data_IF_757407353788
#
_entry.id   IF_757407353788
#
_cell.length_a   1.000
_cell.length_b   1.000
_cell.length_c   1.000
_cell.angle_alpha   90.00
_cell.angle_beta   90.00
_cell.angle_gamma   90.00
#
_symmetry.space_group_name_H-M   'P 1'
#
loop_
_entity.id
_entity.type
_entity.pdbx_description
1 polymer ?
#
# COMPACT_ATOMS: atom_id res chain seq x y z
N UNK A 1 27.95 64.12 -32.33
CA UNK A 1 28.99 63.62 -32.16
C UNK A 1 29.18 62.20 -32.96
N UNK A 2 28.86 61.20 -33.73
CA UNK A 2 28.72 60.60 -34.61
C UNK A 2 29.64 61.46 -35.83
N UNK A 3 29.07 61.98 -36.48
CA UNK A 3 29.26 62.98 -37.61
C UNK A 3 31.19 63.03 -37.69
N UNK A 4 31.45 64.02 -35.91
CA UNK A 4 32.49 64.13 -35.98
C UNK A 4 33.55 63.19 -36.03
N UNK A 5 32.96 62.21 -35.48
CA UNK A 5 33.81 60.96 -35.61
C UNK A 5 34.04 59.62 -36.62
N UNK A 6 33.37 60.09 -37.84
CA UNK A 6 33.25 59.79 -39.45
C UNK A 6 34.12 60.57 -40.10
N UNK A 7 34.07 62.33 -39.64
CA UNK A 7 35.24 62.67 -40.42
C UNK A 7 36.56 62.55 -39.81
N UNK A 8 36.91 62.14 -38.79
CA UNK A 8 38.03 62.53 -38.55
C UNK A 8 38.77 60.86 -38.74
N UNK A 9 37.31 59.75 -38.78
CA UNK A 9 37.74 58.32 -38.98
C UNK A 9 37.98 58.02 -40.97
N UNK A 10 37.83 58.82 -41.72
CA UNK A 10 37.88 59.18 -43.03
C UNK A 10 39.41 59.39 -43.64
N UNK A 11 40.42 60.28 -42.40
CA UNK A 11 41.48 60.47 -42.71
C UNK A 11 42.39 59.51 -41.87
N UNK A 12 41.99 58.62 -41.67
CA UNK A 12 43.07 57.13 -41.21
C UNK A 12 43.23 56.52 -42.53
N UNK A 13 44.45 55.47 -42.34
CA UNK A 13 45.30 54.70 -43.09
C UNK A 13 44.19 53.26 -43.09
N UNK A 14 43.12 52.99 -44.49
CA UNK A 14 42.77 51.72 -44.35
C UNK A 14 42.70 50.79 -43.12
N UNK A 15 44.29 50.19 -43.02
CA UNK A 15 44.46 48.87 -42.18
C UNK A 15 43.68 49.57 -40.39
N UNK A 16 43.87 51.24 -40.10
CA UNK A 16 43.66 51.61 -38.69
C UNK A 16 41.99 51.92 -38.61
N UNK A 17 41.27 51.98 -39.99
CA UNK A 17 39.98 51.91 -39.70
C UNK A 17 39.54 50.82 -39.62
N UNK A 18 40.17 49.44 -40.20
CA UNK A 18 39.01 48.53 -39.82
C UNK A 18 39.45 48.15 -38.61
N UNK A 19 40.39 48.63 -38.08
CA UNK A 19 40.89 47.93 -36.66
C UNK A 19 39.91 48.90 -35.49
N UNK A 20 39.29 50.43 -35.79
CA UNK A 20 38.58 50.80 -35.35
C UNK A 20 37.15 50.10 -35.14
N UNK A 21 36.67 50.14 -36.73
CA UNK A 21 35.39 48.98 -36.74
C UNK A 21 35.51 47.31 -35.79
N UNK A 22 36.45 46.59 -35.74
CA UNK A 22 36.32 45.65 -35.16
C UNK A 22 36.54 45.66 -33.78
N UNK A 23 37.34 47.20 -33.16
CA UNK A 23 36.85 47.82 -31.64
C UNK A 23 35.63 48.34 -31.38
N UNK A 24 34.56 48.99 -31.96
CA UNK A 24 33.52 49.97 -32.12
C UNK A 24 32.36 48.09 -32.23
N UNK A 25 32.59 47.27 -33.31
CA UNK A 25 31.94 45.61 -32.81
C UNK A 25 32.12 45.02 -31.65
N UNK A 26 33.31 45.15 -31.52
CA UNK A 26 33.24 44.77 -30.08
C UNK A 26 33.08 45.02 -29.07
N UNK A 27 33.26 46.22 -28.83
CA UNK A 27 32.52 47.40 -27.37
C UNK A 27 30.61 46.99 -28.00
N UNK A 28 30.38 47.38 -29.02
CA UNK A 28 28.98 46.96 -29.10
C UNK A 28 28.89 45.51 -28.88
N UNK A 29 29.44 44.48 -29.23
CA UNK A 29 29.40 42.89 -28.73
C UNK A 29 29.02 43.04 -27.12
N UNK A 30 30.11 43.32 -26.27
CA UNK A 30 30.19 43.96 -24.84
C UNK A 30 29.25 44.15 -23.99
N UNK A 31 29.34 45.68 -24.97
CA UNK A 31 27.82 46.01 -24.38
C UNK A 31 26.65 45.55 -24.41
N UNK A 32 25.87 44.94 -25.45
CA UNK A 32 25.08 43.72 -25.74
C UNK A 32 25.13 42.83 -24.56
N UNK A 33 25.95 42.09 -24.45
CA UNK A 33 26.27 41.30 -24.16
C UNK A 33 26.23 41.25 -21.89
N UNK A 34 26.35 42.36 -21.52
CA UNK A 34 26.60 42.99 -20.49
C UNK A 34 25.30 43.33 -20.39
N UNK A 35 24.37 44.18 -21.18
CA UNK A 35 23.13 44.13 -20.83
C UNK A 35 22.25 42.73 -21.21
N UNK A 36 22.93 42.03 -21.41
CA UNK A 36 21.76 40.59 -21.52
C UNK A 36 22.06 39.86 -20.73
N UNK A 37 23.48 39.93 -19.49
CA UNK A 37 23.70 39.47 -18.31
C UNK A 37 22.88 39.93 -17.19
N UNK A 38 23.07 41.74 -17.63
CA UNK A 38 21.96 42.57 -16.27
C UNK A 38 20.48 42.66 -16.67
N UNK A 39 20.22 42.00 -17.73
CA UNK A 39 18.25 41.41 -17.86
C UNK A 39 18.05 40.13 -17.85
N UNK A 40 18.88 39.45 -16.64
CA UNK A 40 18.99 37.89 -16.68
C UNK A 40 18.57 38.22 -15.13
N UNK A 41 17.25 38.61 -14.98
CA UNK A 41 15.95 38.73 -13.24
C UNK A 41 16.56 37.70 -13.03
N UNK A 42 17.80 36.67 -13.06
CA UNK A 42 17.46 35.29 -12.23
C UNK A 42 16.41 34.49 -12.35
N UNK A 43 16.26 33.07 -11.71
CA UNK A 43 14.76 32.52 -11.51
C UNK A 43 14.04 33.16 -10.84
N UNK A 44 12.88 33.79 -11.06
CA UNK A 44 11.78 34.05 -11.08
C UNK A 44 11.06 33.15 -10.33
N UNK A 45 10.54 32.91 -8.83
CA UNK A 45 9.89 32.00 -8.27
C UNK A 45 8.28 32.15 -7.99
N UNK A 46 7.93 30.80 -9.33
CA UNK A 46 6.53 31.31 -9.48
C UNK A 46 5.18 30.45 -8.28
N UNK A 47 6.12 30.00 -7.92
CA UNK A 47 5.46 29.21 -6.41
C UNK A 47 6.41 28.57 -6.06
N UNK A 48 6.44 28.65 -4.49
CA UNK A 48 7.53 28.52 -3.26
C UNK A 48 6.73 26.54 -3.01
N UNK A 49 7.65 25.89 -2.51
CA UNK A 49 6.92 24.73 -1.98
C UNK A 49 6.55 25.05 -0.89
N UNK A 50 5.57 24.31 0.00
CA UNK A 50 5.05 24.41 0.75
C UNK A 50 4.40 22.77 1.46
N UNK A 51 5.09 22.50 2.76
CA UNK A 51 4.45 21.97 3.81
C UNK A 51 2.99 21.42 3.02
N UNK A 52 2.43 20.61 3.75
CA UNK A 52 1.24 20.08 3.55
C UNK A 52 0.69 20.04 5.25
N UNK A 53 0.05 20.15 5.91
CA UNK A 53 -0.82 21.10 6.88
C UNK A 53 -2.34 20.08 6.90
N UNK A 54 -2.78 19.75 8.43
CA UNK A 54 -3.69 19.47 8.61
C UNK A 54 -4.19 19.50 10.03
N UNK A 55 -5.10 19.82 10.78
CA UNK A 55 -5.78 19.67 11.96
C UNK A 55 -6.37 18.75 11.93
N UNK A 56 -6.13 17.53 12.95
CA UNK A 56 -6.53 16.25 13.59
C UNK A 56 -7.57 16.84 15.01
N UNK A 57 -9.14 16.94 14.87
CA UNK A 57 -9.39 16.91 16.58
C UNK A 57 -9.51 18.05 16.71
N UNK A 58 -9.31 19.33 15.93
CA UNK A 58 -9.00 20.53 16.62
C UNK A 58 -7.83 20.76 17.57
N UNK A 59 -7.06 19.93 17.52
CA UNK A 59 -5.67 19.91 18.34
C UNK A 59 -4.57 19.47 17.91
N UNK A 60 -4.60 18.57 17.36
CA UNK A 60 -2.95 17.75 16.65
C UNK A 60 -2.98 18.66 15.44
N UNK A 61 -1.56 19.55 15.19
CA UNK A 61 -1.21 19.90 13.78
C UNK A 61 0.02 19.06 13.04
N UNK A 62 -0.56 18.60 12.17
CA UNK A 62 0.39 17.06 11.72
C UNK A 62 0.62 18.28 10.13
N UNK A 63 2.14 17.73 10.04
CA UNK A 63 2.65 18.54 8.21
C UNK A 63 3.51 17.34 8.01
N UNK A 64 3.93 17.33 6.24
CA UNK A 64 4.28 16.90 5.72
C UNK A 64 4.90 17.44 4.48
N UNK A 65 6.31 16.94 4.02
CA UNK A 65 6.39 17.58 3.01
C UNK A 65 6.23 17.48 1.46
N UNK A 66 5.36 16.47 2.01
CA UNK A 66 4.41 15.83 0.39
C UNK A 66 2.81 16.04 1.17
N UNK A 67 1.78 15.43 0.16
CA UNK A 67 0.44 15.47 0.09
C UNK A 67 0.19 13.90 1.25
N UNK A 68 1.16 12.99 1.67
CA UNK A 68 1.29 12.08 2.44
C UNK A 68 1.20 12.29 4.04
N UNK A 69 0.40 12.49 4.79
CA UNK A 69 0.93 12.01 6.19
C UNK A 69 1.03 10.86 6.71
N UNK A 70 2.16 10.46 6.77
CA UNK A 70 1.96 8.75 7.12
C UNK A 70 2.04 8.84 9.02
N UNK A 71 1.04 7.41 9.29
CA UNK A 71 0.93 7.64 10.76
C UNK A 71 0.37 8.92 11.34
N UNK A 72 -0.44 9.45 10.92
CA UNK A 72 -1.75 10.37 10.98
C UNK A 72 -2.26 10.25 12.53
N UNK A 73 -2.51 9.13 12.48
CA UNK A 73 -3.08 8.27 13.58
C UNK A 73 -2.28 6.84 13.45
N UNK A 74 -1.73 6.48 14.26
CA UNK A 74 -1.10 4.96 14.77
C UNK A 74 -1.59 4.10 13.82
N UNK A 75 -1.11 3.67 12.35
CA UNK A 75 -1.61 2.91 11.76
C UNK A 75 -2.31 3.41 10.32
N UNK A 76 -2.44 4.58 10.56
CA UNK A 76 -3.38 5.42 9.41
C UNK A 76 -2.71 6.31 8.93
N UNK A 77 -2.62 6.59 7.66
CA UNK A 77 -2.11 7.12 6.59
C UNK A 77 -3.35 8.34 5.77
N UNK A 78 -2.65 9.47 5.79
CA UNK A 78 -3.75 10.33 5.39
C UNK A 78 -2.92 11.22 4.01
N UNK A 79 -3.75 11.16 3.25
CA UNK A 79 -4.02 11.23 1.77
C UNK A 79 -4.09 12.97 1.62
N UNK A 80 -3.52 13.92 1.61
CA UNK A 80 -4.31 14.75 0.93
C UNK A 80 -4.86 15.43 0.10
N UNK A 81 -5.96 15.34 -0.67
CA UNK A 81 -6.56 16.35 -1.81
C UNK A 81 -6.62 16.99 -2.44
N UNK A 82 -6.52 18.34 -1.16
CA UNK A 82 -6.82 19.58 -1.21
C UNK A 82 -7.57 20.07 0.18
N UNK A 83 -7.83 21.28 0.19
CA UNK A 83 -8.31 21.84 1.17
C UNK A 83 -9.48 21.74 1.18
N UNK A 84 -10.09 21.47 2.97
CA UNK A 84 -11.53 21.92 3.40
C UNK A 84 -11.96 23.04 3.30
N UNK A 85 -13.04 23.53 2.74
CA UNK A 85 -13.75 24.75 2.42
C UNK A 85 -14.24 24.93 4.57
N UNK A 86 -14.22 26.52 4.33
CA UNK A 86 -14.12 27.05 5.67
C UNK A 86 -15.49 26.95 6.02
N UNK A 87 -16.51 27.03 5.55
CA UNK A 87 -17.98 27.26 5.80
C UNK A 87 -18.43 25.64 5.59
N UNK A 88 -17.75 24.64 5.34
CA UNK A 88 -18.53 22.81 5.50
C UNK A 88 -18.01 22.59 6.37
N UNK A 89 -18.42 21.36 7.15
CA UNK A 89 -18.24 20.32 8.04
C UNK A 89 -17.14 19.96 7.64
N UNK A 90 -15.76 18.98 8.50
CA UNK A 90 -15.07 19.40 8.53
C UNK A 90 -15.19 17.24 7.81
N UNK A 91 -13.98 17.20 7.77
CA UNK A 91 -14.08 15.44 6.73
C UNK A 91 -14.11 14.88 8.15
N UNK A 92 -14.78 13.60 8.24
CA UNK A 92 -14.93 12.49 9.25
C UNK A 92 -14.60 11.05 8.79
N UNK A 93 -13.85 10.68 9.55
CA UNK A 93 -12.72 9.46 9.08
C UNK A 93 -13.64 8.43 10.37
N UNK A 94 -13.92 7.39 9.82
CA UNK A 94 -14.40 6.07 10.82
C UNK A 94 -13.11 5.25 10.57
N UNK A 95 -12.84 4.76 11.70
CA UNK A 95 -11.95 3.24 11.91
C UNK A 95 -12.93 2.16 11.92
N UNK A 96 -13.10 1.41 11.40
CA UNK A 96 -13.81 0.11 11.47
C UNK A 96 -13.08 -1.03 11.51
N UNK A 97 -13.31 -2.39 12.25
CA UNK A 97 -12.78 -3.59 11.69
C UNK A 97 -13.25 -4.28 10.28
N UNK A 98 -12.78 -4.53 9.48
CA UNK A 98 -13.45 -5.01 7.87
C UNK A 98 -13.36 -6.73 8.63
N UNK A 99 -14.45 -7.30 9.00
CA UNK A 99 -14.97 -8.60 9.10
C UNK A 99 -15.54 -9.17 7.83
N UNK A 100 -15.49 -8.82 6.94
CA UNK A 100 -15.64 -9.23 5.55
C UNK A 100 -14.62 -9.93 4.95
N UNK A 101 -13.41 -8.77 5.25
CA UNK A 101 -12.20 -9.50 4.91
C UNK A 101 -11.86 -10.70 5.44
N UNK A 102 -11.83 -10.75 6.79
CA UNK A 102 -11.62 -12.01 7.96
C UNK A 102 -12.53 -13.05 7.26
N UNK A 103 -13.66 -12.86 7.08
CA UNK A 103 -14.94 -13.65 6.97
C UNK A 103 -13.94 -14.51 5.40
N UNK A 104 -13.94 -13.57 4.30
CA UNK A 104 -13.85 -14.40 3.26
C UNK A 104 -11.92 -14.92 3.35
N UNK A 105 -11.51 -14.61 4.23
CA UNK A 105 -10.10 -15.67 4.31
C UNK A 105 -10.43 -16.56 5.32
N UNK A 106 -11.04 -16.82 5.82
CA UNK A 106 -11.91 -17.99 6.53
C UNK A 106 -12.15 -18.82 5.60
N UNK A 107 -13.55 -18.13 4.71
CA UNK A 107 -14.12 -19.30 3.70
C UNK A 107 -13.04 -19.85 2.87
N UNK A 108 -12.01 -19.13 2.24
CA UNK A 108 -10.82 -19.40 1.16
C UNK A 108 -10.05 -20.84 2.01
N UNK A 109 -9.74 -20.22 3.57
CA UNK A 109 -9.19 -21.49 4.27
C UNK A 109 -10.20 -22.42 4.36
N UNK A 110 -11.19 -22.72 4.25
CA UNK A 110 -12.09 -24.22 4.17
C UNK A 110 -12.01 -24.40 3.17
N UNK A 111 -12.30 -23.54 2.15
CA UNK A 111 -12.57 -24.33 0.53
C UNK A 111 -11.18 -25.07 -0.13
N UNK A 112 -10.09 -24.20 0.48
CA UNK A 112 -8.86 -24.73 0.32
C UNK A 112 -8.58 -26.36 0.95
N UNK A 113 -9.04 -26.67 2.41
CA UNK A 113 -8.74 -27.33 2.87
C UNK A 113 -9.75 -28.67 2.06
N UNK A 114 -10.80 -28.06 2.34
CA UNK A 114 -11.74 -29.11 1.65
C UNK A 114 -11.52 -29.63 0.22
N UNK A 115 -11.17 -29.10 -0.67
CA UNK A 115 -10.19 -29.32 -1.93
C UNK A 115 -9.19 -30.45 -1.81
N UNK A 116 -8.44 -29.92 -0.98
CA UNK A 116 -7.11 -30.87 -0.88
C UNK A 116 -7.70 -32.43 -0.18
N UNK A 117 -8.78 -32.28 0.58
CA UNK A 117 -9.69 -33.50 1.14
C UNK A 117 -10.00 -34.13 0.24
N UNK A 118 -10.83 -33.64 -0.73
CA UNK A 118 -10.90 -34.13 -1.78
C UNK A 118 -10.31 -35.19 -2.89
N UNK A 119 -9.12 -34.11 -3.07
CA UNK A 119 -7.96 -34.94 -3.81
C UNK A 119 -7.33 -35.73 -3.21
N UNK A 120 -7.02 -36.23 -1.66
CA UNK A 120 -6.12 -36.89 -1.44
C UNK A 120 -7.27 -38.31 -1.20
N UNK A 121 -8.56 -37.84 -0.91
CA UNK A 121 -9.58 -39.09 -0.99
C UNK A 121 -10.03 -39.61 -2.35
N UNK A 122 -9.77 -38.95 -3.77
CA UNK A 122 -9.73 -39.38 -5.00
C UNK A 122 -8.50 -40.33 -5.25
N UNK A 123 -7.29 -40.19 -4.39
CA UNK A 123 -6.31 -40.98 -4.84
C UNK A 123 -5.97 -42.09 -3.93
N UNK A 124 -6.75 -41.86 -3.19
CA UNK A 124 -6.35 -42.95 -1.54
C UNK A 124 -7.39 -43.51 -1.56
N UNK A 125 -8.70 -43.63 -1.74
CA UNK A 125 -9.61 -43.84 -1.28
C UNK A 125 -9.81 -45.57 -2.30
N UNK A 126 -10.78 -46.69 -2.05
CA UNK A 126 -11.22 -47.65 -2.81
C UNK A 126 -12.48 -47.52 -3.13
N UNK A 127 -13.24 -47.56 -4.18
CA UNK A 127 -14.45 -47.21 -4.15
C UNK A 127 -15.27 -49.31 -3.91
N UNK A 128 -15.95 -48.70 -3.20
CA UNK A 128 -16.89 -49.99 -2.18
C UNK A 128 -17.84 -50.77 -3.67
N UNK A 129 -18.11 -49.84 -4.36
CA UNK A 129 -18.85 -50.68 -5.55
C UNK A 129 -18.16 -51.44 -6.66
N UNK A 130 -17.02 -51.01 -7.37
CA UNK A 130 -16.29 -51.52 -7.93
C UNK A 130 -14.79 -51.95 -7.24
N UNK A 131 -14.34 -51.80 -6.77
CA UNK A 131 -13.03 -52.23 -5.64
C UNK A 131 -11.82 -51.04 -6.70
N UNK A 132 -12.08 -50.56 -7.15
CA UNK A 132 -10.99 -49.59 -8.27
C UNK A 132 -10.32 -48.91 -6.79
N UNK A 133 -9.09 -48.88 -7.21
CA UNK A 133 -8.43 -48.42 -6.52
C UNK A 133 -7.47 -46.80 -6.95
N UNK A 134 -7.34 -46.14 -6.50
CA UNK A 134 -6.98 -44.81 -6.21
C UNK A 134 -5.65 -45.18 -6.21
N UNK A 135 -5.19 -44.15 -7.29
CA UNK A 135 -2.90 -44.73 -7.31
C UNK A 135 -2.26 -44.41 -6.10
N UNK A 136 -2.86 -44.04 -4.61
CA UNK A 136 -1.83 -43.84 -3.45
C UNK A 136 -2.81 -44.86 -2.69
N UNK A 137 -4.15 -45.75 -2.87
CA UNK A 137 -5.09 -46.40 -2.15
C UNK A 137 -3.20 -47.78 -1.20
N UNK A 138 -3.87 -47.50 -0.07
CA UNK A 138 -3.21 -48.28 1.10
C UNK A 138 -1.79 -47.67 1.10
N UNK A 139 -1.37 -46.29 0.69
CA UNK A 139 -0.15 -45.46 1.05
C UNK A 139 -0.23 -45.07 2.68
N UNK A 140 1.13 -45.46 3.35
CA UNK A 140 0.36 -45.02 5.08
C UNK A 140 1.19 -43.82 5.06
N UNK A 141 1.81 -42.85 4.37
CA UNK A 141 2.35 -41.74 3.99
C UNK A 141 1.22 -40.54 4.20
N UNK A 142 0.32 -40.75 3.03
CA UNK A 142 -1.46 -40.23 3.02
C UNK A 142 -2.21 -40.25 3.66
N UNK A 143 -2.03 -41.31 4.67
CA UNK A 143 -3.04 -41.65 5.77
C UNK A 143 -2.22 -40.92 6.84
N UNK A 144 -1.39 -41.02 7.40
CA UNK A 144 -0.50 -40.51 8.18
C UNK A 144 -0.98 -38.55 7.93
N UNK A 145 -0.81 -37.54 6.88
CA UNK A 145 -0.82 -36.92 6.75
C UNK A 145 -2.29 -36.33 7.19
N UNK A 146 -3.51 -36.87 6.49
CA UNK A 146 -4.27 -36.86 6.43
C UNK A 146 -4.85 -36.97 8.30
N UNK A 147 -4.60 -37.71 8.82
CA UNK A 147 -5.12 -38.02 10.48
C UNK A 147 -4.05 -36.46 11.13
N UNK A 148 -2.87 -36.41 10.39
CA UNK A 148 -2.60 -35.19 11.25
C UNK A 148 -2.96 -33.99 11.15
N UNK A 149 -3.58 -33.95 9.63
CA UNK A 149 -4.41 -32.67 9.63
C UNK A 149 -5.70 -32.24 10.08
N UNK A 150 -6.40 -33.53 10.09
CA UNK A 150 -7.84 -33.63 10.79
C UNK A 150 -7.63 -33.59 12.69
N UNK A 151 -6.36 -34.48 12.76
CA UNK A 151 -6.10 -33.68 14.07
C UNK A 151 -5.56 -32.28 14.71
N UNK A 152 -5.17 -31.49 13.81
CA UNK A 152 -5.30 -29.96 14.17
C UNK A 152 -6.63 -29.38 14.35
N UNK A 153 -7.41 -29.49 13.27
CA UNK A 153 -8.31 -29.11 13.15
C UNK A 153 -9.28 -29.29 14.77
N UNK A 154 -9.31 -30.82 14.98
CA UNK A 154 -10.06 -31.08 16.33
C UNK A 154 -9.09 -30.50 17.24
N UNK A 155 -7.85 -30.33 17.40
CA UNK A 155 -6.74 -29.76 18.46
C UNK A 155 -7.69 -28.77 19.31
N UNK A 156 -7.67 -28.57 20.63
CA UNK A 156 -7.80 -26.96 21.07
C UNK A 156 -6.79 -26.11 21.62
N UNK A 157 -6.47 -25.24 21.68
CA UNK A 157 -5.52 -24.26 21.90
C UNK A 157 -5.31 -23.78 23.03
N UNK A 158 -4.41 -24.66 24.04
CA UNK A 158 -4.29 -23.70 25.18
C UNK A 158 -3.87 -22.58 25.80
N UNK A 159 -2.99 -22.17 24.84
CA UNK A 159 -2.62 -20.73 24.67
C UNK A 159 -3.86 -20.08 24.74
N UNK A 160 -5.28 -20.06 24.01
CA UNK A 160 -5.85 -18.98 23.22
C UNK A 160 -6.78 -18.84 23.97
N UNK A 161 -7.67 -17.91 24.06
CA UNK A 161 -9.12 -17.72 25.09
C UNK A 161 -9.75 -18.71 25.76
N UNK A 162 -9.98 -18.14 27.13
CA UNK A 162 -10.37 -18.58 27.81
C UNK A 162 -11.57 -20.16 26.75
N UNK A 163 -12.38 -19.04 25.90
CA UNK A 163 -13.75 -19.47 25.59
C UNK A 163 -13.92 -19.45 24.16
N UNK A 164 -12.65 -20.00 23.31
CA UNK A 164 -12.20 -19.50 21.80
C UNK A 164 -10.52 -19.98 21.93
N UNK A 165 -10.77 -21.56 22.25
CA UNK A 165 -9.86 -22.48 22.35
C UNK A 165 -9.90 -23.31 21.09
N UNK A 166 -10.66 -23.18 20.28
CA UNK A 166 -11.12 -24.25 19.37
C UNK A 166 -12.10 -23.84 18.14
N UNK A 167 -11.60 -24.56 16.49
CA UNK A 167 -12.30 -23.88 15.78
C UNK A 167 -13.65 -24.25 15.37
N UNK A 168 -14.05 -24.65 16.26
CA UNK A 168 -15.48 -25.21 16.98
C UNK A 168 -15.87 -24.07 17.22
N UNK A 169 -15.48 -23.66 18.43
CA UNK A 169 -15.89 -22.25 19.05
C UNK A 169 -16.11 -21.09 17.92
N UNK A 170 -15.77 -20.90 16.89
CA UNK A 170 -15.40 -20.27 15.88
C UNK A 170 -16.62 -20.15 14.85
N UNK A 171 -17.49 -21.43 15.02
CA UNK A 171 -18.40 -21.89 13.77
C UNK A 171 -17.56 -23.07 12.67
N UNK A 172 -16.41 -23.59 12.79
CA UNK A 172 -15.78 -24.24 11.89
C UNK A 172 -16.08 -25.26 12.40
N UNK A 173 -16.21 -26.51 11.80
CA UNK A 173 -16.40 -27.94 12.22
C UNK A 173 -16.12 -28.77 11.04
N UNK A 174 -15.57 -30.08 11.75
CA UNK A 174 -14.80 -30.87 10.76
C UNK A 174 -16.41 -31.88 10.55
N UNK A 175 -16.80 -32.70 9.55
CA UNK A 175 -17.86 -33.13 9.25
C UNK A 175 -17.39 -34.77 9.44
N UNK A 176 -18.63 -35.53 9.66
CA UNK A 176 -18.65 -36.78 9.55
C UNK A 176 -17.83 -38.08 8.36
N UNK A 177 -17.54 -36.65 6.95
CA UNK A 177 -16.83 -37.17 6.19
C UNK A 177 -15.26 -36.53 5.88
N UNK A 178 -15.24 -36.13 6.95
CA UNK A 178 -13.88 -35.02 7.17
C UNK A 178 -13.77 -33.54 6.23
N UNK A 179 -14.58 -33.26 5.69
CA UNK A 179 -14.78 -32.06 5.30
C UNK A 179 -14.42 -31.25 6.43
N UNK A 180 -14.23 -29.72 6.14
CA UNK A 180 -14.70 -28.81 7.28
C UNK A 180 -15.86 -27.89 6.75
N UNK A 181 -17.04 -27.40 7.90
CA UNK A 181 -18.27 -26.97 7.32
C UNK A 181 -18.03 -25.51 8.31
N UNK A 182 -18.55 -24.24 7.66
CA UNK A 182 -18.87 -23.58 8.20
C UNK A 182 -20.50 -22.99 8.83
N UNK A 183 -20.51 -22.88 10.32
CA UNK A 183 -21.71 -22.18 10.92
C UNK A 183 -21.58 -21.01 10.48
N UNK A 184 -21.85 -20.03 9.53
CA UNK A 184 -22.32 -19.19 9.42
C UNK A 184 -22.81 -17.74 10.45
N UNK A 185 -23.72 -18.03 11.20
CA UNK A 185 -24.35 -17.55 12.14
C UNK A 185 -23.58 -17.85 13.55
N UNK A 186 -22.43 -18.96 13.81
CA UNK A 186 -22.01 -18.38 14.88
C UNK A 186 -20.45 -18.11 14.60
N UNK A 187 -19.66 -18.01 13.45
CA UNK A 187 -18.99 -17.10 12.86
C UNK A 187 -19.30 -15.73 12.47
N UNK A 188 -20.57 -15.59 12.66
CA UNK A 188 -20.83 -13.93 12.45
C UNK A 188 -20.91 -13.44 13.82
N UNK A 189 -21.31 -14.08 14.53
CA UNK A 189 -21.47 -13.39 15.93
C UNK A 189 -20.16 -13.96 16.40
N UNK A 190 -18.96 -14.17 16.40
CA UNK A 190 -17.84 -14.54 16.66
C UNK A 190 -16.85 -12.89 16.14
N UNK A 191 -17.08 -13.08 14.91
CA UNK A 191 -16.48 -11.51 14.16
C UNK A 191 -17.27 -10.00 14.83
N UNK A 192 -18.12 -10.36 15.21
CA UNK A 192 -19.03 -8.69 16.13
C UNK A 192 -18.43 -8.96 17.10
N UNK A 193 -18.41 -10.19 18.34
CA UNK A 193 -18.05 -10.08 19.48
C UNK A 193 -17.03 -9.92 20.34
N UNK A 194 -15.90 -10.70 19.15
CA UNK A 194 -14.96 -11.59 19.81
C UNK A 194 -13.99 -11.18 18.75
N UNK A 195 -13.75 -10.04 17.88
CA UNK A 195 -12.82 -9.61 16.94
C UNK A 195 -11.14 -9.83 16.87
N UNK A 196 -11.26 -9.08 18.43
CA UNK A 196 -9.63 -9.06 19.02
C UNK A 196 -9.42 -10.50 19.11
N UNK A 197 -10.54 -11.84 20.08
CA UNK A 197 -9.86 -13.05 20.73
C UNK A 197 -9.99 -13.53 18.98
N UNK A 198 -10.20 -13.52 18.05
CA UNK A 198 -10.09 -14.02 16.21
C UNK A 198 -8.34 -13.62 16.18
N UNK A 199 -8.29 -12.59 16.52
CA UNK A 199 -6.64 -11.99 15.88
C UNK A 199 -5.93 -12.72 16.94
N UNK A 200 -6.05 -12.87 18.34
CA UNK A 200 -5.51 -13.98 18.66
C UNK A 200 -4.83 -15.45 18.49
N UNK A 201 -6.20 -16.41 18.21
CA UNK A 201 -6.39 -17.23 17.62
C UNK A 201 -5.69 -17.09 16.49
N UNK A 202 -5.88 -16.98 15.27
CA UNK A 202 -5.55 -17.13 14.11
C UNK A 202 -4.00 -16.07 13.71
N UNK A 203 -3.56 -14.80 14.17
CA UNK A 203 -2.43 -14.59 13.92
C UNK A 203 -1.55 -14.54 15.37
N UNK A 204 -1.72 -14.95 16.55
CA UNK A 204 -1.04 -15.48 17.29
C UNK A 204 0.27 -16.67 17.07
N UNK A 205 1.60 -16.47 17.23
CA UNK A 205 2.73 -17.39 17.16
C UNK A 205 2.49 -18.13 18.46
N UNK A 206 1.16 -18.84 19.02
CA UNK A 206 0.51 -19.55 19.61
C UNK A 206 -0.87 -20.02 19.25
N UNK A 207 -1.14 -19.39 18.36
CA UNK A 207 -2.67 -19.67 17.70
C UNK A 207 -2.65 -20.64 16.53
N UNK A 208 -3.71 -20.87 16.17
CA UNK A 208 -4.00 -22.07 15.47
C UNK A 208 -3.40 -22.20 14.08
#
# INVERSE_FOLDING_TARGET
KEQAKQIHRAKLDPQERERLEKIDEAEAKIAKAQSSFEEYLGMTEVQAGQDSEVLLDGVAKLSSHNNVIEDAIEGVDLTLKGKSEPNKPPAEIGVEYDRQSVRSDIENFVSAYNSFYQTSQALSSVDPTTGQKGPLAGDSTVRSADSRLKAVFSSRIDQAPENLKSLTEFGITTTRQGTLEINYDMLDRQLNNNFNELEKFFGGNTGF
#
